data_IF_094214482642
#
_entry.id   IF_094214482642
#
_cell.length_a   1.000
_cell.length_b   1.000
_cell.length_c   1.000
_cell.angle_alpha   90.00
_cell.angle_beta   90.00
_cell.angle_gamma   90.00
#
_symmetry.space_group_name_H-M   'P 1'
#
loop_
_entity.id
_entity.type
_entity.pdbx_description
1 polymer ?
#
# COMPACT_ATOMS: atom_id res chain seq x y z
N UNK A 1 22.62 3.65 -4.58
CA UNK A 1 23.27 2.82 -3.76
C UNK A 1 22.82 1.19 -4.81
N UNK A 2 23.71 0.45 -5.07
CA UNK A 2 23.21 -0.87 -5.30
C UNK A 2 22.23 -2.01 -4.99
N UNK A 3 21.81 -1.71 -4.09
CA UNK A 3 20.27 -2.40 -3.30
C UNK A 3 19.51 -1.42 -4.01
N UNK A 4 19.18 -0.07 -3.73
CA UNK A 4 18.46 0.85 -4.61
C UNK A 4 18.09 0.77 -6.42
N UNK A 5 18.94 0.58 -6.94
CA UNK A 5 19.62 0.14 -8.24
C UNK A 5 18.66 -1.27 -8.50
N UNK A 6 18.97 -2.35 -7.68
CA UNK A 6 18.27 -3.44 -8.13
C UNK A 6 16.77 -3.65 -7.81
N UNK A 7 16.36 -2.57 -6.62
CA UNK A 7 14.87 -2.29 -6.54
C UNK A 7 13.91 -1.80 -7.04
N UNK A 8 14.57 -0.65 -8.05
CA UNK A 8 14.16 -0.27 -8.93
C UNK A 8 14.03 -0.65 -9.93
N UNK A 9 14.80 -1.50 -10.93
CA UNK A 9 15.10 -2.57 -11.64
C UNK A 9 13.66 -3.32 -11.84
N UNK A 10 13.84 -4.28 -10.12
CA UNK A 10 12.60 -5.30 -10.05
C UNK A 10 10.96 -4.47 -10.43
N UNK A 11 10.65 -3.30 -9.20
CA UNK A 11 9.79 -2.51 -9.47
C UNK A 11 8.99 -2.03 -10.88
N UNK A 12 10.22 -1.72 -11.77
CA UNK A 12 10.23 -1.53 -13.01
C UNK A 12 9.92 -2.88 -14.20
N UNK A 13 10.60 -3.60 -13.89
CA UNK A 13 9.77 -5.00 -14.02
C UNK A 13 8.38 -5.45 -14.11
N UNK A 14 8.40 -5.27 -12.80
CA UNK A 14 6.96 -5.63 -11.87
C UNK A 14 5.80 -5.36 -12.79
N UNK A 15 5.66 -3.61 -12.31
CA UNK A 15 4.53 -2.65 -13.12
C UNK A 15 4.63 -3.11 -14.74
N UNK A 16 5.58 -3.76 -15.38
CA UNK A 16 5.38 -3.77 -16.69
C UNK A 16 4.58 -5.24 -16.88
N UNK A 17 4.73 -6.14 -15.97
CA UNK A 17 3.41 -7.44 -15.79
C UNK A 17 4.01 -8.30 -16.67
N UNK A 18 5.56 -8.53 -16.37
CA UNK A 18 6.19 -9.39 -16.87
C UNK A 18 6.58 -10.66 -16.37
N UNK A 19 5.86 -10.61 -15.47
CA UNK A 19 5.99 -12.06 -13.94
C UNK A 19 4.79 -12.53 -13.53
N UNK A 20 4.15 -13.34 -12.85
CA UNK A 20 3.31 -13.89 -11.92
C UNK A 20 4.37 -12.98 -10.61
N UNK A 21 3.62 -11.59 -10.38
CA UNK A 21 3.74 -10.54 -8.88
C UNK A 21 3.52 -10.02 -8.16
N UNK A 22 4.11 -10.53 -6.97
CA UNK A 22 2.86 -10.45 -5.67
C UNK A 22 2.48 -8.90 -5.49
N UNK A 23 1.34 -8.35 -5.66
CA UNK A 23 0.39 -7.56 -5.17
C UNK A 23 1.40 -6.46 -4.63
N UNK A 24 1.31 -5.04 -5.11
CA UNK A 24 1.84 -4.10 -4.46
C UNK A 24 0.84 -3.10 -4.13
N UNK A 25 0.97 -2.46 -2.90
CA UNK A 25 0.33 -1.65 -1.72
C UNK A 25 1.31 -0.51 -1.49
N UNK A 26 1.37 0.70 -1.10
CA UNK A 26 1.74 1.94 -1.19
C UNK A 26 0.68 2.68 -0.04
N UNK A 27 1.39 2.51 1.08
CA UNK A 27 1.32 3.73 1.90
C UNK A 27 2.11 4.98 1.80
N UNK A 28 2.12 6.25 1.90
CA UNK A 28 2.62 7.60 2.69
C UNK A 28 1.69 8.11 3.08
N UNK A 29 2.60 9.29 3.46
CA UNK A 29 2.06 10.63 4.18
C UNK A 29 2.20 11.69 3.37
N UNK A 30 0.73 12.13 3.35
CA UNK A 30 0.82 13.52 2.39
C UNK A 30 2.26 14.63 2.46
N UNK A 31 2.71 14.96 3.96
CA UNK A 31 3.90 15.67 4.13
C UNK A 31 5.14 15.08 4.09
N UNK A 32 5.31 13.77 4.13
CA UNK A 32 6.72 13.04 4.38
C UNK A 32 7.41 13.84 2.92
N UNK A 33 8.51 13.90 3.47
CA UNK A 33 9.41 14.08 2.13
C UNK A 33 9.87 13.61 1.03
N UNK A 34 9.32 12.04 1.08
CA UNK A 34 9.48 11.25 -0.10
C UNK A 34 8.32 11.58 -0.87
N UNK A 35 6.86 11.79 -0.33
CA UNK A 35 5.90 12.03 -0.92
C UNK A 35 5.90 12.12 -2.22
N UNK A 36 6.40 13.33 -3.07
CA UNK A 36 6.36 13.33 -4.51
C UNK A 36 7.08 11.93 -5.25
N UNK A 37 8.04 11.34 -5.07
CA UNK A 37 8.16 10.01 -5.52
C UNK A 37 7.25 9.15 -4.98
N UNK A 38 6.33 8.98 -3.95
CA UNK A 38 5.61 7.75 -3.82
C UNK A 38 3.66 8.29 -4.76
N UNK A 39 3.89 9.52 -4.90
CA UNK A 39 2.79 9.92 -5.98
C UNK A 39 3.19 9.10 -7.32
N UNK A 40 4.36 9.10 -7.88
CA UNK A 40 4.30 8.55 -8.79
C UNK A 40 4.50 7.12 -9.63
N UNK A 41 4.50 6.60 -8.30
CA UNK A 41 4.78 5.12 -8.03
C UNK A 41 3.22 4.82 -7.63
N UNK A 42 2.12 5.94 -7.03
CA UNK A 42 0.69 5.58 -6.53
C UNK A 42 -0.02 5.38 -8.07
N UNK A 43 0.59 6.64 -9.23
CA UNK A 43 -0.11 6.77 -10.97
C UNK A 43 -0.57 5.03 -11.62
N UNK A 44 0.53 4.52 -11.05
CA UNK A 44 0.71 3.22 -11.57
C UNK A 44 0.21 2.15 -10.74
N UNK A 45 -0.44 2.32 -9.67
CA UNK A 45 -1.12 1.37 -9.12
C UNK A 45 -2.64 1.19 -9.11
N UNK A 46 -3.23 -0.06 -9.28
CA UNK A 46 -4.62 0.32 -8.73
C UNK A 46 -5.06 1.30 -7.47
N UNK A 47 -5.87 1.86 -7.81
CA UNK A 47 -6.58 3.04 -6.40
C UNK A 47 -6.67 2.24 -5.21
N UNK A 48 -7.44 1.33 -5.07
CA UNK A 48 -7.82 0.52 -4.12
C UNK A 48 -6.85 0.00 -2.86
N UNK A 49 -5.37 0.29 -3.67
CA UNK A 49 -4.11 -0.66 -3.28
C UNK A 49 -3.36 0.66 -2.87
N UNK A 50 -3.79 1.65 -2.46
CA UNK A 50 -2.95 3.32 -2.54
C UNK A 50 -3.79 3.65 -1.21
N UNK A 51 -2.93 4.19 -0.52
CA UNK A 51 -3.25 4.98 0.79
C UNK A 51 -2.18 5.67 1.03
N UNK A 52 -2.90 7.12 0.78
CA UNK A 52 -2.54 8.65 1.52
C UNK A 52 -2.84 9.37 2.63
N UNK A 53 -2.44 9.17 3.61
CA UNK A 53 -2.93 10.18 4.82
C UNK A 53 -2.10 11.36 4.90
N UNK A 54 -2.88 12.51 5.82
CA UNK A 54 -1.70 13.98 6.55
C UNK A 54 -0.89 12.75 7.25
N UNK A 55 0.08 13.29 7.39
CA UNK A 55 1.25 12.93 8.33
C UNK A 55 3.13 13.13 7.57
N UNK A 56 3.63 12.76 8.08
CA UNK A 56 5.10 13.20 7.55
C UNK A 56 5.86 12.00 7.89
N UNK A 57 7.07 11.64 7.35
CA UNK A 57 8.07 10.46 7.80
C UNK A 57 7.88 9.53 9.54
N UNK A 58 7.16 9.16 9.64
CA UNK A 58 6.86 8.98 11.34
C UNK A 58 6.02 7.92 11.34
N UNK A 59 6.09 7.71 13.01
CA UNK A 59 5.64 6.39 13.23
C UNK A 59 3.93 6.17 13.71
N UNK A 60 3.60 7.14 13.97
CA UNK A 60 2.00 7.37 13.93
C UNK A 60 1.71 7.64 12.70
N UNK A 61 2.32 7.97 11.58
CA UNK A 61 1.39 8.07 10.02
C UNK A 61 1.34 6.94 9.56
N UNK A 62 2.36 6.22 10.13
CA UNK A 62 2.79 4.84 9.28
C UNK A 62 1.59 3.72 9.61
N UNK A 63 1.56 3.99 11.01
CA UNK A 63 0.93 3.05 11.86
C UNK A 63 -0.61 2.70 11.04
N UNK A 64 -1.49 4.40 11.20
CA UNK A 64 -2.10 4.68 10.66
C UNK A 64 -2.52 4.09 9.60
N UNK A 65 -1.97 4.41 8.10
CA UNK A 65 -1.06 3.71 6.84
C UNK A 65 -1.43 2.16 6.97
N UNK A 66 -1.38 1.78 7.49
CA UNK A 66 -1.00 0.28 7.87
C UNK A 66 -2.15 -0.33 8.42
N UNK A 67 -3.11 0.88 9.40
CA UNK A 67 -4.23 0.08 9.61
C UNK A 67 -5.42 0.06 8.32
N UNK A 68 -5.33 1.27 7.81
CA UNK A 68 -6.14 1.53 6.82
C UNK A 68 -6.10 0.55 5.36
N UNK A 69 -4.71 -0.10 5.32
CA UNK A 69 -4.68 -1.13 4.23
C UNK A 69 -4.92 -2.39 4.79
N UNK A 70 -5.06 -2.65 5.81
CA UNK A 70 -5.16 -3.54 6.46
C UNK A 70 -6.63 -4.39 6.31
N UNK A 71 -7.85 -2.80 6.77
CA UNK A 71 -8.77 -2.76 6.92
C UNK A 71 -9.68 -2.67 5.06
N UNK A 72 -9.21 -3.14 3.97
CA UNK A 72 -8.91 -2.95 2.67
C UNK A 72 -8.68 -3.85 2.05
N UNK A 73 -10.30 -5.16 1.19
CA UNK A 73 -9.70 -6.12 0.43
C UNK A 73 -8.31 -6.56 -0.02
N UNK A 74 -7.66 -7.62 0.23
CA UNK A 74 -7.96 -8.79 0.61
C UNK A 74 -8.08 -8.70 1.63
N UNK A 75 -7.21 -8.22 2.64
CA UNK A 75 -6.77 -8.32 3.89
C UNK A 75 -7.71 -8.00 5.18
N UNK A 76 -8.95 -6.89 4.65
CA UNK A 76 -10.28 -6.73 5.91
C UNK A 76 -10.76 -7.77 5.53
N UNK A 77 -12.12 -7.87 6.87
CA UNK A 77 -13.00 -8.80 7.27
C UNK A 77 -13.44 -9.55 5.91
N UNK A 78 -13.91 -10.98 6.32
CA UNK A 78 -14.45 -11.54 5.01
C UNK A 78 -15.97 -10.80 5.08
N UNK A 79 -16.35 -10.61 3.84
CA UNK A 79 -18.04 -9.84 3.93
C UNK A 79 -18.59 -11.36 3.73
N UNK A 80 -18.98 -11.56 5.14
CA UNK A 80 -19.96 -12.69 5.41
C UNK A 80 -19.19 -13.87 7.00
N UNK A 81 -18.14 -12.69 7.60
CA UNK A 81 -17.90 -13.07 8.87
C UNK A 81 -18.60 -11.84 9.83
N UNK A 82 -19.56 -11.10 9.33
CA UNK A 82 -20.57 -10.32 10.39
C UNK A 82 -21.65 -11.11 10.42
N UNK A 83 -22.01 -12.27 10.30
CA UNK A 83 -23.11 -13.14 10.51
C UNK A 83 -22.96 -14.29 11.21
N UNK A 84 -21.55 -14.59 12.08
CA UNK A 84 -21.75 -15.77 12.87
C UNK A 84 -21.62 -15.09 14.34
N UNK A 85 -21.67 -13.81 14.67
CA UNK A 85 -21.92 -12.87 16.50
C UNK A 85 -23.00 -12.86 16.64
N UNK A 86 -24.71 -13.02 16.19
CA UNK A 86 -25.49 -13.03 16.30
C UNK A 86 -26.07 -14.29 16.77
N UNK A 87 -25.83 -14.84 17.83
CA UNK A 87 -27.28 -15.85 18.18
C UNK A 87 -27.04 -15.76 19.94
N UNK A 88 -27.98 -15.98 20.41
CA UNK A 88 -28.33 -15.21 21.76
C UNK A 88 -27.65 -16.12 22.95
#
# INVERSE_FOLDING_TARGET
>A
TVPEQHLLGWLTAHLAGGVASPALYLGYGQQDRFAPGHRLLAAHLPPERVVALPGGHDWPTWVALWRDLLARSPFGPRTGDAGRCAAP
#
